data_IF_446137828218
#
_entry.id   IF_446137828218
#
_cell.length_a   1.000
_cell.length_b   1.000
_cell.length_c   1.000
_cell.angle_alpha   90.00
_cell.angle_beta   90.00
_cell.angle_gamma   90.00
#
_symmetry.space_group_name_H-M   'P 1'
#
loop_
_entity.id
_entity.type
_entity.pdbx_description
1 polymer ?
#
# COMPACT_ATOMS: atom_id res chain seq x y z
N UNK A 1 14.01 -9.69 -44.06
CA UNK A 1 12.82 -8.49 -43.30
C UNK A 1 12.93 -7.61 -43.54
N UNK A 2 11.93 -6.70 -44.40
CA UNK A 2 12.10 -5.26 -45.01
C UNK A 2 12.17 -4.47 -43.44
N UNK A 3 12.31 -3.12 -43.81
CA UNK A 3 12.60 -2.18 -43.19
C UNK A 3 11.34 -1.41 -42.27
N UNK A 4 10.20 -1.56 -43.51
CA UNK A 4 8.87 -1.33 -43.04
C UNK A 4 8.02 -2.12 -42.56
N UNK A 5 8.29 -3.88 -42.74
CA UNK A 5 7.52 -4.67 -41.98
C UNK A 5 7.90 -4.84 -40.38
N UNK A 6 9.36 -4.37 -40.06
CA UNK A 6 9.82 -4.47 -38.41
C UNK A 6 9.20 -3.08 -37.91
N UNK A 7 9.39 -1.94 -38.58
CA UNK A 7 8.23 -0.45 -38.13
C UNK A 7 6.97 -1.06 -37.50
N UNK A 8 6.58 -1.49 -38.32
CA UNK A 8 4.94 -1.76 -38.17
C UNK A 8 4.70 -3.11 -37.47
N UNK A 9 5.36 -3.97 -37.44
CA UNK A 9 5.15 -4.85 -36.30
C UNK A 9 5.59 -4.26 -34.54
N UNK A 10 6.58 -3.70 -34.91
CA UNK A 10 6.93 -2.91 -33.19
C UNK A 10 6.10 -2.42 -33.31
N UNK A 11 5.41 -1.28 -33.58
CA UNK A 11 4.45 -0.26 -32.98
C UNK A 11 3.18 -1.21 -32.50
N UNK A 12 2.94 -1.96 -32.97
CA UNK A 12 1.53 -2.65 -32.70
C UNK A 12 1.96 -3.81 -31.84
N UNK A 13 3.30 -4.04 -31.74
CA UNK A 13 3.71 -4.69 -30.50
C UNK A 13 3.85 -3.59 -28.84
N UNK A 14 4.13 -3.01 -29.15
CA UNK A 14 4.49 -1.76 -28.24
C UNK A 14 3.20 -1.17 -27.81
N UNK A 15 1.62 -0.87 -28.65
CA UNK A 15 0.57 -0.34 -28.71
C UNK A 15 -0.19 -1.72 -27.63
N UNK A 16 -0.16 -2.95 -28.10
CA UNK A 16 -0.37 -3.94 -27.08
C UNK A 16 0.15 -4.47 -25.94
N UNK A 17 1.22 -3.64 -25.52
CA UNK A 17 2.00 -3.94 -24.27
C UNK A 17 1.29 -2.56 -23.69
N UNK A 18 1.07 -1.67 -24.25
CA UNK A 18 0.90 -0.48 -23.45
C UNK A 18 -0.18 -0.79 -22.70
N UNK A 19 -1.30 -1.37 -23.75
CA UNK A 19 -3.36 -1.29 -23.62
C UNK A 19 -2.72 -2.15 -22.93
N UNK A 20 -2.10 -3.58 -22.46
CA UNK A 20 -2.30 -4.40 -21.99
C UNK A 20 -2.27 -4.44 -20.44
N UNK A 21 -1.15 -3.20 -20.03
CA UNK A 21 -0.66 -3.02 -18.88
C UNK A 21 -1.66 -2.09 -18.51
N UNK A 22 -2.01 -1.01 -18.97
CA UNK A 22 -2.98 -0.12 -18.76
C UNK A 22 -5.00 -0.92 -18.24
N UNK A 23 -4.87 -1.34 -18.79
CA UNK A 23 -6.12 -2.46 -18.98
C UNK A 23 -5.50 -3.78 -17.89
N UNK A 24 -4.70 -4.26 -17.17
CA UNK A 24 -4.04 -5.01 -16.25
C UNK A 24 -4.15 -4.15 -14.38
N UNK A 25 -3.92 -2.62 -15.15
CA UNK A 25 -4.35 -2.19 -14.08
C UNK A 25 -5.56 -2.85 -13.13
N UNK A 26 -5.03 -3.22 -11.60
CA UNK A 26 -6.64 -3.78 -11.15
C UNK A 26 -6.67 -2.01 -10.86
N UNK A 27 -7.87 -2.03 -11.14
CA UNK A 27 -8.51 -0.30 -10.55
C UNK A 27 -8.96 -0.78 -9.53
N UNK A 28 -8.48 0.27 -8.12
CA UNK A 28 -8.72 0.04 -6.86
C UNK A 28 -10.09 -0.74 -7.01
N UNK A 29 -10.15 -1.62 -5.85
CA UNK A 29 -11.00 -2.62 -4.91
C UNK A 29 -11.54 -1.12 -4.57
N UNK A 30 -12.74 -1.22 -4.86
CA UNK A 30 -13.48 0.15 -4.64
C UNK A 30 -13.32 0.13 -2.99
N UNK A 31 -12.77 1.58 -2.35
CA UNK A 31 -12.51 1.36 -0.88
C UNK A 31 -14.14 1.40 -0.37
N UNK A 32 -14.76 0.31 -0.14
CA UNK A 32 -15.92 0.63 0.17
C UNK A 32 -15.77 1.55 1.64
N UNK A 33 -15.99 2.68 2.01
CA UNK A 33 -15.68 3.33 3.13
C UNK A 33 -15.91 2.80 4.21
N UNK A 34 -15.53 1.97 4.75
CA UNK A 34 -15.43 1.26 6.29
C UNK A 34 -15.44 2.40 7.37
N UNK A 35 -16.50 2.72 7.57
CA UNK A 35 -17.05 3.87 8.10
C UNK A 35 -16.08 3.70 9.42
N UNK A 36 -15.69 4.46 10.28
CA UNK A 36 -14.40 4.86 10.98
C UNK A 36 -14.87 4.24 12.72
N UNK A 37 -15.95 3.69 12.94
CA UNK A 37 -16.58 3.60 13.85
C UNK A 37 -16.92 1.67 13.42
N UNK A 38 -16.84 1.17 12.02
CA UNK A 38 -16.49 -0.29 11.67
C UNK A 38 -15.55 -0.82 11.79
N UNK A 39 -14.19 0.44 12.14
CA UNK A 39 -12.86 -0.47 12.32
C UNK A 39 -12.45 -0.48 13.73
N UNK A 40 -11.81 -1.61 13.95
CA UNK A 40 -11.47 -2.57 15.26
C UNK A 40 -10.13 -1.14 15.77
N UNK A 41 -10.24 -0.61 16.57
CA UNK A 41 -9.27 0.53 17.26
C UNK A 41 -8.28 -0.53 18.11
N UNK A 42 -6.79 0.10 17.99
CA UNK A 42 -5.71 -0.91 18.22
C UNK A 42 -4.37 0.39 19.29
N UNK A 43 -4.64 -0.35 20.00
CA UNK A 43 -3.38 0.50 20.72
C UNK A 43 -2.12 -0.41 20.78
N UNK A 44 -0.66 0.02 20.26
CA UNK A 44 0.36 -0.43 20.61
C UNK A 44 1.22 -0.50 21.56
N UNK A 45 1.61 -1.25 22.65
CA UNK A 45 2.94 -1.22 23.22
C UNK A 45 3.80 -2.04 23.19
N UNK A 46 5.28 -1.06 23.17
CA UNK A 46 6.37 -1.55 22.62
C UNK A 46 6.80 -1.18 21.26
N UNK A 47 7.60 -0.20 21.00
CA UNK A 47 7.56 0.23 19.54
C UNK A 47 9.15 -0.02 18.90
N UNK A 48 9.73 -0.90 19.41
CA UNK A 48 11.13 -1.78 19.26
C UNK A 48 10.36 -2.17 17.45
N UNK A 49 11.67 -2.75 17.43
CA UNK A 49 12.13 -3.32 15.92
C UNK A 49 10.21 -4.34 15.38
N UNK A 50 10.19 -5.39 16.32
CA UNK A 50 8.75 -6.18 16.37
C UNK A 50 7.66 -4.98 15.81
N UNK A 51 7.25 -4.49 16.90
CA UNK A 51 6.11 -3.05 16.68
C UNK A 51 5.92 -2.09 16.07
N UNK A 52 7.28 -1.97 15.38
CA UNK A 52 7.58 -1.26 13.88
C UNK A 52 6.71 -2.02 12.79
N UNK A 53 7.21 -2.88 12.85
CA UNK A 53 6.86 -4.29 11.89
C UNK A 53 5.41 -4.21 11.99
N UNK A 54 4.79 -4.53 13.20
CA UNK A 54 3.28 -5.11 13.03
C UNK A 54 2.57 -3.69 13.09
N UNK A 55 2.52 -2.42 12.96
CA UNK A 55 1.99 -1.09 12.65
C UNK A 55 2.27 -1.16 11.31
N UNK A 56 3.72 -1.22 10.23
CA UNK A 56 3.65 -1.66 9.00
C UNK A 56 2.46 -2.44 8.29
N UNK A 57 2.76 -3.96 9.22
CA UNK A 57 1.44 -4.70 9.01
C UNK A 57 0.28 -4.38 9.03
N UNK A 58 -0.44 -3.46 10.01
CA UNK A 58 -1.53 -2.82 10.19
C UNK A 58 -1.95 -1.92 9.36
N UNK A 59 -1.12 -1.00 9.05
CA UNK A 59 -1.73 -0.01 8.01
C UNK A 59 -1.97 -0.21 6.86
N UNK A 60 -1.52 -1.68 6.32
CA UNK A 60 -2.04 -1.98 5.16
C UNK A 60 -3.47 -2.82 5.51
N UNK A 61 -4.12 -2.90 6.38
CA UNK A 61 -5.48 -3.67 6.29
C UNK A 61 -6.55 -2.39 6.56
N UNK A 62 -7.55 -2.29 6.25
CA UNK A 62 -8.50 -1.14 5.92
C UNK A 62 -9.62 -1.31 7.57
N UNK A 63 -9.57 -2.79 8.20
CA UNK A 63 -10.46 -3.50 9.37
C UNK A 63 -9.86 -2.67 10.50
N UNK A 64 -8.86 -2.59 10.46
CA UNK A 64 -7.92 -1.83 11.90
C UNK A 64 -7.51 -0.53 11.82
N UNK A 65 -7.72 0.37 13.08
CA UNK A 65 -7.15 1.81 12.98
C UNK A 65 -6.26 1.58 14.17
N UNK A 66 -5.27 2.04 13.98
CA UNK A 66 -4.21 2.30 15.42
C UNK A 66 -4.62 3.71 15.83
N UNK A 67 -4.34 3.67 17.34
CA UNK A 67 -5.21 4.57 17.41
C UNK A 67 -4.62 5.44 18.63
N UNK A 68 -3.41 4.46 19.22
CA UNK A 68 -2.37 4.68 20.56
C UNK A 68 -0.89 4.15 20.00
N UNK A 69 -0.27 4.67 21.18
CA UNK A 69 1.50 3.98 21.02
C UNK A 69 2.06 3.99 22.76
N UNK A 70 2.83 3.27 22.33
CA UNK A 70 3.10 3.44 24.00
C UNK A 70 4.74 2.79 24.28
N UNK A 71 5.83 3.35 24.62
CA UNK A 71 7.22 3.04 24.62
C UNK A 71 7.98 3.61 25.79
N UNK A 72 8.80 3.05 26.62
CA UNK A 72 9.45 3.77 27.59
C UNK A 72 10.85 4.91 26.96
N UNK A 73 10.86 4.46 25.74
CA UNK A 73 11.80 5.47 25.25
C UNK A 73 11.40 6.09 24.48
N UNK A 74 11.35 7.63 24.98
CA UNK A 74 10.89 8.71 23.61
C UNK A 74 10.93 9.34 22.40
N UNK A 75 12.32 8.54 21.30
CA UNK A 75 12.35 8.04 20.46
C UNK A 75 11.55 7.35 19.55
N UNK A 76 11.57 6.06 20.33
CA UNK A 76 11.02 5.16 19.66
C UNK A 76 9.04 5.29 19.80
N UNK A 77 8.46 6.04 20.98
CA UNK A 77 7.48 6.75 20.55
C UNK A 77 7.28 8.08 19.66
N UNK A 78 7.94 8.55 19.44
CA UNK A 78 7.82 9.70 18.72
C UNK A 78 8.16 9.12 17.17
N UNK A 79 8.52 8.19 16.99
CA UNK A 79 9.13 7.35 15.93
C UNK A 79 7.43 6.84 15.71
N UNK A 80 7.01 5.98 16.43
CA UNK A 80 5.74 5.40 16.48
C UNK A 80 4.49 6.47 16.31
N UNK A 81 4.06 7.10 17.13
CA UNK A 81 3.25 8.61 16.37
C UNK A 81 3.34 8.86 15.21
N UNK A 82 4.51 8.91 14.61
CA UNK A 82 4.50 9.65 13.26
C UNK A 82 4.11 8.32 12.35
N UNK A 83 4.20 7.07 12.96
CA UNK A 83 3.76 5.95 11.51
C UNK A 83 2.79 5.16 12.07
N UNK A 84 1.53 6.19 12.53
CA UNK A 84 0.28 6.12 12.67
C UNK A 84 -0.51 6.39 12.38
#
# INVERSE_FOLDING_TARGET
>A
MERKEFLIKSTILAAGIGAGIVGCRKENEIPIPLNDQARIKIGIIGLGDRGSTIIGVLNHSPEFKIIACCDILDFRLERGVKNI
#
